data_IF_103338068597
#
_entry.id   IF_103338068597
#
_cell.length_a   1.000
_cell.length_b   1.000
_cell.length_c   1.000
_cell.angle_alpha   90.00
_cell.angle_beta   90.00
_cell.angle_gamma   90.00
#
_symmetry.space_group_name_H-M   'P 1'
#
loop_
_entity.id
_entity.type
_entity.pdbx_description
1 polymer ?
#
# COMPACT_ATOMS: atom_id res chain seq x y z
N UNK A 1 0.53 3.29 -12.01
CA UNK A 1 1.28 2.09 -12.47
C UNK A 1 0.57 0.95 -11.07
N UNK A 2 -0.37 0.00 -11.33
CA UNK A 2 -0.27 -0.94 -10.93
C UNK A 2 0.32 -1.90 -9.65
N UNK A 3 0.58 -2.08 -8.51
CA UNK A 3 1.00 -2.79 -7.45
C UNK A 3 1.02 -4.49 -7.95
N UNK A 4 2.13 -5.26 -7.70
CA UNK A 4 2.06 -6.53 -7.66
C UNK A 4 1.58 -7.08 -6.52
N UNK A 5 0.77 -8.09 -6.45
CA UNK A 5 0.54 -8.74 -4.98
C UNK A 5 1.75 -9.74 -4.83
N UNK A 6 2.38 -10.01 -3.59
CA UNK A 6 2.92 -11.39 -3.55
C UNK A 6 3.09 -11.50 -2.08
N UNK A 7 2.49 -13.49 -2.27
CA UNK A 7 2.13 -13.87 -1.14
C UNK A 7 2.99 -14.47 -0.48
N UNK A 8 3.63 -15.07 0.93
CA UNK A 8 4.88 -15.57 1.40
C UNK A 8 4.18 -16.98 1.86
N UNK A 9 4.77 -17.78 1.87
CA UNK A 9 4.71 -18.90 2.66
C UNK A 9 3.94 -18.83 3.59
N UNK A 10 4.23 -18.24 4.67
CA UNK A 10 3.51 -18.11 5.29
C UNK A 10 2.54 -17.12 5.54
N UNK A 11 1.65 -16.98 4.80
CA UNK A 11 0.44 -16.30 4.14
C UNK A 11 0.93 -14.87 4.50
N UNK A 12 1.81 -13.58 4.79
CA UNK A 12 2.14 -12.84 4.47
C UNK A 12 2.05 -12.43 3.37
N UNK A 13 1.27 -10.77 3.08
CA UNK A 13 1.08 -10.08 1.84
C UNK A 13 1.72 -9.15 1.83
N UNK A 14 2.02 -8.84 0.89
CA UNK A 14 3.34 -7.36 -0.04
C UNK A 14 2.67 -7.24 -1.31
N UNK A 15 2.51 -5.78 -1.24
CA UNK A 15 2.01 -5.35 -2.68
C UNK A 15 3.67 -4.13 -2.85
N UNK A 16 3.86 -4.27 -4.46
CA UNK A 16 5.08 -3.77 -4.70
C UNK A 16 5.02 -3.34 -6.04
N UNK A 17 5.62 -2.10 -6.11
CA UNK A 17 5.97 -1.30 -7.86
C UNK A 17 6.95 -2.71 -8.27
N UNK A 18 6.96 -2.12 -10.00
CA UNK A 18 8.12 -2.61 -10.71
C UNK A 18 9.30 -2.52 -9.96
N UNK A 19 9.09 -1.50 -9.69
CA UNK A 19 10.52 -1.09 -9.15
C UNK A 19 11.32 -1.61 -7.77
N UNK A 20 10.35 -2.14 -7.01
CA UNK A 20 10.12 -2.59 -5.73
C UNK A 20 9.63 -1.94 -4.80
N UNK A 21 9.55 -0.53 -4.73
CA UNK A 21 9.09 0.13 -3.51
C UNK A 21 7.58 -0.36 -3.48
N UNK A 22 7.40 -0.33 -2.34
CA UNK A 22 5.99 -0.66 -1.50
C UNK A 22 4.95 0.54 -1.92
N UNK A 23 3.96 -0.50 -2.38
CA UNK A 23 3.20 0.73 -2.62
C UNK A 23 1.92 -0.09 -2.71
N UNK A 24 0.90 0.47 -2.26
CA UNK A 24 -0.68 0.16 -2.38
C UNK A 24 -1.73 1.59 -2.46
N UNK A 25 -2.94 1.83 -3.31
CA UNK A 25 -3.55 2.58 -3.21
C UNK A 25 -4.93 2.44 -2.70
N UNK A 26 -5.74 0.91 -2.10
CA UNK A 26 -6.53 0.81 -1.95
C UNK A 26 -6.58 -0.33 -0.69
N UNK A 27 -5.52 0.01 0.27
CA UNK A 27 -5.04 -0.58 1.23
C UNK A 27 -3.87 -0.60 2.06
N UNK A 28 -4.05 -1.29 2.88
CA UNK A 28 -2.32 -1.28 3.66
C UNK A 28 -1.55 -2.15 2.57
N UNK A 29 -0.18 -1.69 2.35
CA UNK A 29 1.04 -2.72 1.23
C UNK A 29 1.34 -3.51 1.80
N UNK A 30 1.56 -3.99 2.75
CA UNK A 30 1.88 -5.26 3.70
C UNK A 30 1.03 -5.78 4.78
N UNK A 31 0.26 -6.62 4.79
CA UNK A 31 -0.57 -7.29 5.80
C UNK A 31 -0.16 -8.89 6.06
N UNK A 32 0.24 -8.80 7.24
CA UNK A 32 0.87 -9.61 7.48
C UNK A 32 -0.50 -10.95 8.42
N UNK A 33 0.01 -12.12 8.18
CA UNK A 33 -1.18 -13.08 8.85
C UNK A 33 -1.49 -12.83 10.12
N UNK A 34 -0.43 -12.15 11.02
CA UNK A 34 -1.34 -11.89 12.00
C UNK A 34 -2.38 -11.11 12.42
N UNK A 35 -2.42 -10.15 11.12
CA UNK A 35 -3.75 -9.07 11.18
C UNK A 35 -3.00 -7.68 11.02
N UNK A 36 -1.34 -7.63 11.48
CA UNK A 36 -0.95 -6.19 11.67
C UNK A 36 -0.79 -5.82 10.22
N UNK A 37 -0.88 -4.49 10.10
CA UNK A 37 -0.88 -3.80 8.55
C UNK A 37 -0.18 -2.45 8.60
N UNK A 38 0.49 -2.46 7.77
CA UNK A 38 1.61 -1.26 7.64
C UNK A 38 1.08 -0.50 6.16
N UNK A 39 1.03 0.61 5.65
CA UNK A 39 0.16 1.47 4.48
C UNK A 39 1.94 2.08 3.85
N UNK A 40 1.77 2.10 2.64
CA UNK A 40 3.34 2.30 1.72
C UNK A 40 2.49 3.04 0.52
N UNK A 41 2.96 4.31 0.09
CA UNK A 41 2.84 5.03 -1.24
C UNK A 41 4.12 5.51 -1.82
N UNK A 42 4.53 4.22 -2.56
CA UNK A 42 5.59 5.06 -3.71
C UNK A 42 7.14 4.55 -2.66
N UNK A 43 7.39 3.92 -1.86
CA UNK A 43 8.30 3.38 -0.99
C UNK A 43 8.46 3.98 -0.12
N UNK A 44 7.43 4.93 0.58
CA UNK A 44 7.11 5.60 2.32
C UNK A 44 6.22 5.24 2.62
N UNK A 45 6.58 5.06 4.14
CA UNK A 45 5.51 4.53 5.00
C UNK A 45 4.46 5.86 5.85
N UNK A 46 3.36 5.31 5.97
CA UNK A 46 2.19 6.22 6.27
C UNK A 46 1.56 5.44 7.26
N UNK A 47 1.22 6.26 8.43
CA UNK A 47 0.22 5.93 9.76
C UNK A 47 -0.95 5.41 8.70
N UNK A 48 -2.66 5.27 8.94
CA UNK A 48 -3.00 4.36 8.36
C UNK A 48 -4.21 5.65 8.45
N UNK A 49 -4.00 7.05 9.44
CA UNK A 49 -4.55 8.63 9.60
C UNK A 49 -3.79 9.19 8.09
N UNK A 50 -2.31 9.28 8.19
CA UNK A 50 -2.02 9.64 7.09
C UNK A 50 -2.16 9.04 5.67
N UNK A 51 -2.13 7.76 5.35
CA UNK A 51 -2.68 7.26 4.41
C UNK A 51 -3.75 7.59 4.02
N UNK A 52 -4.74 7.83 4.54
CA UNK A 52 -6.21 8.33 3.94
C UNK A 52 -6.19 9.23 3.73
N UNK A 53 -5.31 10.53 3.88
CA UNK A 53 -5.24 11.61 3.49
C UNK A 53 -4.63 11.82 2.40
N UNK A 54 -3.41 11.17 2.09
CA UNK A 54 -2.80 10.73 1.44
C UNK A 54 -3.58 10.34 -0.34
N UNK A 55 -4.31 9.41 -0.04
CA UNK A 55 -5.06 8.96 -0.79
C UNK A 55 -6.05 9.57 -1.59
N UNK A 56 -7.10 10.18 -0.70
CA UNK A 56 -7.92 10.56 -0.46
C UNK A 56 -7.68 12.05 -1.52
N UNK A 57 -6.54 12.38 -1.11
CA UNK A 57 -5.72 13.83 -2.32
C UNK A 57 -5.19 13.57 -3.81
N UNK A 58 -4.86 12.10 -4.08
CA UNK A 58 -4.77 11.46 -4.80
C UNK A 58 -5.82 11.52 -5.82
N UNK A 59 -6.76 10.55 -5.44
CA UNK A 59 -7.93 10.25 -5.61
C UNK A 59 -8.89 11.63 -6.17
N UNK A 60 -8.54 12.51 -5.55
CA UNK A 60 -9.30 14.08 -5.56
C UNK A 60 -8.62 14.37 -6.83
N UNK A 61 -7.01 14.37 -7.10
CA UNK A 61 -6.51 14.85 -8.55
C UNK A 61 -6.98 14.28 -9.63
N UNK A 62 -7.78 12.93 -9.55
CA UNK A 62 -8.16 12.03 -10.66
C UNK A 62 -8.90 12.57 -10.77
N UNK A 63 -9.89 13.30 -10.09
CA UNK A 63 -11.03 13.35 -10.79
C UNK A 63 -11.69 15.04 -11.17
N UNK A 64 -10.42 16.19 -11.25
CA UNK A 64 -10.24 17.21 -12.10
C UNK A 64 -9.12 16.59 -12.86
#
# INVERSE_FOLDING_TARGET
>A
MKPKLTVYDNGDKVWKLPNGNLHREDGPAIEFLSGFKIWWINGIQYTEQDYKYKTRSIKLKLLL
#
